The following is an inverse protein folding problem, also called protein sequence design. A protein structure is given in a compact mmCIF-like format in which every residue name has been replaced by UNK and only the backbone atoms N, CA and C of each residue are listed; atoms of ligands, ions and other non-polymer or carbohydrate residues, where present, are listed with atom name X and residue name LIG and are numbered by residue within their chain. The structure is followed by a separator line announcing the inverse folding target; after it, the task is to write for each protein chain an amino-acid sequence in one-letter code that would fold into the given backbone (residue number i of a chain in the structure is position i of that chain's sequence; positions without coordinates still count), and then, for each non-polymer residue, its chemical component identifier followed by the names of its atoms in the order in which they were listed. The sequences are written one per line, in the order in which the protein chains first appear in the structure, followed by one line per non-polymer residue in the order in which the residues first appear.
data_IF_464900602585
#
_entry.id   IF_464900602585
#
_cell.length_a   1.000
_cell.length_b   1.000
_cell.length_c   1.000
_cell.angle_alpha   90.00
_cell.angle_beta   90.00
_cell.angle_gamma   90.00
#
_symmetry.space_group_name_H-M   'P 1'
#
loop_
_entity.id
_entity.type
_entity.pdbx_description
1 polymer ?
#
# COMPACT_ATOMS: atom_id res chain seq x y z
N UNK A 1 -10.25 -16.47 32.35
CA UNK A 1 -9.80 -15.49 30.98
C UNK A 1 -9.23 -16.27 29.90
N UNK A 2 -9.84 -17.06 28.98
CA UNK A 2 -9.05 -17.48 28.03
C UNK A 2 -9.00 -16.24 27.00
N UNK A 3 -7.86 -16.01 26.91
CA UNK A 3 -7.34 -14.76 25.36
C UNK A 3 -8.02 -15.66 24.36
N UNK A 4 -9.11 -15.10 23.32
CA UNK A 4 -9.33 -15.39 22.17
C UNK A 4 -8.26 -14.82 21.47
N UNK A 5 -7.71 -16.19 20.98
CA UNK A 5 -6.56 -15.63 20.34
C UNK A 5 -7.62 -14.44 18.58
N UNK A 6 -7.73 -14.00 18.58
CA UNK A 6 -7.45 -12.72 17.89
C UNK A 6 -6.87 -12.87 16.48
N UNK A 7 -7.64 -14.01 15.52
CA UNK A 7 -6.84 -14.13 14.09
C UNK A 7 -6.69 -12.37 13.53
N UNK A 8 -5.66 -12.10 13.39
CA UNK A 8 -5.82 -11.01 12.73
C UNK A 8 -5.36 -11.50 10.76
N UNK A 9 -6.68 -10.85 10.36
CA UNK A 9 -6.47 -10.75 9.05
C UNK A 9 -5.26 -10.04 8.25
N UNK A 10 -4.24 -10.84 8.16
CA UNK A 10 -2.73 -9.96 7.76
C UNK A 10 -3.38 -9.40 6.17
N UNK A 11 -4.36 -10.29 5.06
CA UNK A 11 -4.61 -9.48 4.05
C UNK A 11 -5.31 -8.04 3.76
N UNK A 12 -6.01 -7.97 4.93
CA UNK A 12 -6.40 -6.80 4.92
C UNK A 12 -5.53 -6.24 5.64
N UNK A 13 -5.28 -5.98 6.64
CA UNK A 13 -4.06 -5.43 7.01
C UNK A 13 -2.71 -4.61 6.07
N UNK A 14 -2.45 -5.79 5.35
CA UNK A 14 -1.25 -5.40 4.30
C UNK A 14 -1.77 -4.67 3.32
N UNK A 15 -2.63 -5.13 3.00
CA UNK A 15 -3.44 -4.63 1.55
C UNK A 15 -3.82 -2.74 1.83
N UNK A 16 -4.09 -2.65 3.21
CA UNK A 16 -4.65 -1.02 3.73
C UNK A 16 -2.98 -0.38 3.75
N UNK A 17 -2.13 -0.89 4.48
CA UNK A 17 -0.83 -0.61 4.15
C UNK A 17 -0.15 0.02 2.95
N UNK A 18 -0.51 -1.08 2.02
CA UNK A 18 0.42 -0.35 0.87
C UNK A 18 -0.74 0.57 -0.24
N UNK A 19 -1.79 -0.12 -0.14
CA UNK A 19 -3.28 1.23 -0.44
C UNK A 19 -2.27 2.90 0.87
N UNK A 20 -2.60 2.98 1.47
CA UNK A 20 -2.01 3.90 2.35
C UNK A 20 -0.46 4.58 1.72
N UNK A 21 0.40 4.07 1.29
CA UNK A 21 1.48 4.17 0.40
C UNK A 21 1.09 4.47 -1.20
N UNK A 22 0.25 3.84 -1.31
CA UNK A 22 0.18 4.19 -2.38
C UNK A 22 -0.40 5.18 -2.98
N UNK A 23 -1.34 6.10 -1.92
CA UNK A 23 -2.11 7.13 -1.89
C UNK A 23 -0.84 8.17 -1.69
N UNK A 24 -0.03 8.04 -0.96
CA UNK A 24 1.40 8.87 -0.72
C UNK A 24 1.84 9.39 -1.83
N UNK A 25 2.46 7.95 -2.88
CA UNK A 25 2.84 8.31 -3.97
C UNK A 25 2.14 9.04 -5.11
N UNK A 26 0.66 9.51 -5.14
CA UNK A 26 -0.45 9.61 -5.35
C UNK A 26 -0.18 11.26 -5.32
N UNK A 27 -0.17 11.36 -4.04
CA UNK A 27 -0.21 13.23 -3.73
C UNK A 27 1.06 13.46 -3.79
N UNK A 28 2.57 12.85 -4.07
CA UNK A 28 3.91 13.28 -4.76
C UNK A 28 3.62 13.55 -6.06
N UNK A 29 2.83 12.88 -6.71
CA UNK A 29 2.48 13.00 -8.07
C UNK A 29 1.80 13.93 -8.56
N UNK A 30 0.52 14.57 -7.59
CA UNK A 30 0.01 15.49 -7.90
C UNK A 30 0.90 16.71 -7.67
N UNK A 31 0.93 16.74 -6.34
CA UNK A 31 1.64 18.28 -5.62
C UNK A 31 2.60 18.52 -5.77
N UNK A 32 3.61 17.65 -6.86
CA UNK A 32 5.12 17.62 -7.23
C UNK A 32 4.66 19.19 -8.24
N UNK A 33 6.35 20.23 -8.04
CA UNK A 33 6.66 21.57 -8.45
C UNK A 33 7.33 21.14 -9.87
N UNK A 34 8.41 19.59 -10.43
CA UNK A 34 8.91 19.71 -11.12
C UNK A 34 8.58 18.23 -12.14
N UNK A 35 8.14 17.91 -13.34
CA UNK A 35 7.81 16.97 -13.90
C UNK A 35 8.60 15.38 -13.44
N UNK A 36 9.92 15.66 -12.89
CA UNK A 36 10.92 14.49 -12.58
C UNK A 36 10.12 14.21 -10.82
N UNK A 37 9.51 15.15 -9.94
CA UNK A 37 9.32 14.55 -8.55
C UNK A 37 7.98 14.02 -9.25
N UNK A 38 7.31 14.62 -10.26
CA UNK A 38 5.45 13.40 -10.21
C UNK A 38 6.04 12.33 -11.09
N UNK A 39 7.03 12.21 -11.86
CA UNK A 39 7.22 10.95 -11.92
C UNK A 39 7.90 9.88 -11.15
N UNK A 40 8.80 10.18 -10.28
CA UNK A 40 8.94 9.67 -9.04
C UNK A 40 7.38 9.35 -8.29
N UNK A 41 6.41 9.86 -7.86
CA UNK A 41 5.75 9.95 -7.49
C UNK A 41 4.78 9.09 -7.74
N UNK A 42 4.43 8.43 -9.38
CA UNK A 42 3.90 8.10 -9.70
C UNK A 42 4.15 6.28 -9.72
N UNK A 43 5.61 6.46 -10.32
CA UNK A 43 6.46 5.14 -10.39
C UNK A 43 6.50 4.66 -9.00
N UNK A 44 6.77 5.48 -8.20
CA UNK A 44 6.28 4.70 -6.40
C UNK A 44 5.25 4.28 -5.98
N UNK A 45 4.16 5.04 -6.25
CA UNK A 45 2.43 4.33 -6.23
C UNK A 45 2.29 3.19 -6.79
N UNK A 46 2.83 3.01 -8.10
CA UNK A 46 2.55 2.01 -9.16
C UNK A 46 3.85 0.58 -8.39
N UNK A 47 4.72 0.76 -7.93
CA UNK A 47 5.61 -0.12 -6.89
C UNK A 47 5.03 -0.61 -6.20
N UNK A 48 4.18 0.05 -4.97
CA UNK A 48 3.78 0.32 -3.46
C UNK A 48 2.60 -1.18 -4.07
N UNK A 49 1.64 -0.13 -5.16
CA UNK A 49 0.35 -1.08 -5.56
C UNK A 49 0.72 -2.35 -5.86
N UNK A 50 1.67 -2.78 -6.87
CA UNK A 50 1.92 -3.88 -6.83
C UNK A 50 1.95 -5.37 -5.80
N UNK A 51 2.82 -4.69 -4.96
CA UNK A 51 3.37 -5.38 -4.07
C UNK A 51 2.21 -5.23 -3.12
N UNK A 52 1.16 -4.58 -2.87
CA UNK A 52 -0.22 -4.38 -2.45
C UNK A 52 -0.42 -5.84 -2.93
N UNK A 53 -0.84 -5.77 -4.08
CA UNK A 53 -1.81 -6.79 -4.62
C UNK A 53 -1.01 -8.39 -4.54
N UNK A 54 0.16 -8.12 -4.35
CA UNK A 54 0.72 -9.51 -4.63
C UNK A 54 0.63 -10.18 -3.07
N UNK A 55 1.02 -9.07 -2.38
CA UNK A 55 0.50 -9.55 -0.43
C UNK A 55 -0.81 -9.87 -0.17
N UNK A 56 -1.73 -9.26 -1.16
CA UNK A 56 -3.12 -9.47 -0.38
C UNK A 56 -3.12 -11.09 -1.00
N UNK A 57 -3.12 -11.12 -2.31
CA UNK A 57 -3.05 -12.83 -2.67
C UNK A 57 -2.24 -13.56 -1.75
N UNK A 58 -1.38 -13.63 -1.32
CA UNK A 58 -0.29 -13.96 -0.33
C UNK A 58 -0.75 -15.01 1.21
N UNK A 59 -1.79 -13.66 1.70
CA UNK A 59 -2.02 -13.55 2.77
C UNK A 59 -3.83 -13.12 3.00
N UNK A 60 -4.69 -13.49 2.13
CA UNK A 60 -6.03 -13.47 2.34
C UNK A 60 -6.29 -14.94 2.69
N UNK A 61 -6.72 -15.19 3.27
CA UNK A 61 -7.28 -16.56 3.82
C UNK A 61 -8.76 -16.30 4.62
#
# INVERSE_FOLDING_TARGET
MTAGSVTSDKGIGLGMAFAALTLIGAVVMYAGDTQLLRAWGFGAAMIASIIGVVAIHLFWD
#
